data_IF_901671851465
#
_entry.id   IF_901671851465
#
_cell.length_a   1.000
_cell.length_b   1.000
_cell.length_c   1.000
_cell.angle_alpha   90.00
_cell.angle_beta   90.00
_cell.angle_gamma   90.00
#
_symmetry.space_group_name_H-M   'P 1'
#
loop_
_entity.id
_entity.type
_entity.pdbx_description
1 polymer ?
#
# COMPACT_ATOMS: atom_id res chain seq x y z
N UNK A 1 5.81 5.29 -20.14
CA UNK A 1 5.72 6.39 -18.44
C UNK A 1 4.95 5.34 -17.29
N UNK A 2 4.22 4.45 -17.37
CA UNK A 2 3.70 3.78 -16.11
C UNK A 2 4.55 2.62 -16.34
N UNK A 3 5.55 1.73 -17.31
CA UNK A 3 6.33 0.50 -17.03
C UNK A 3 7.49 0.68 -16.19
N UNK A 4 7.98 2.76 -16.47
CA UNK A 4 9.10 2.82 -15.62
C UNK A 4 8.57 3.37 -14.34
N UNK A 5 7.68 3.39 -13.79
CA UNK A 5 7.09 3.39 -12.21
C UNK A 5 6.76 2.24 -11.56
N UNK A 6 6.58 1.02 -12.13
CA UNK A 6 6.90 0.01 -11.37
C UNK A 6 7.90 -0.36 -11.38
N UNK A 7 9.59 -0.45 -12.42
CA UNK A 7 10.77 -0.82 -12.21
C UNK A 7 10.97 -0.10 -11.22
N UNK A 8 11.09 1.32 -11.20
CA UNK A 8 11.78 2.17 -10.17
C UNK A 8 10.98 1.84 -9.03
N UNK A 9 9.94 1.41 -8.71
CA UNK A 9 9.19 0.75 -7.41
C UNK A 9 9.59 -0.71 -7.05
N UNK A 10 9.67 -1.39 -7.67
CA UNK A 10 10.34 -2.68 -7.26
C UNK A 10 11.99 -2.62 -7.16
N UNK A 11 13.00 -1.62 -7.92
CA UNK A 11 14.10 -1.28 -7.70
C UNK A 11 14.16 -0.64 -6.32
N UNK A 12 13.41 0.34 -5.91
CA UNK A 12 13.18 1.11 -4.38
C UNK A 12 13.17 0.11 -3.36
N UNK A 13 12.19 -0.92 -3.29
CA UNK A 13 12.45 -1.85 -1.99
C UNK A 13 13.79 -2.14 -1.95
N UNK A 14 14.58 -2.53 -2.47
CA UNK A 14 15.91 -2.94 -2.60
C UNK A 14 16.91 -2.16 -1.06
N UNK A 15 16.22 -0.69 -1.23
CA UNK A 15 17.46 0.03 -0.51
C UNK A 15 16.45 1.10 0.53
N UNK A 16 16.61 0.89 1.93
CA UNK A 16 16.36 1.86 2.33
C UNK A 16 15.93 3.60 2.18
N UNK A 17 16.84 4.03 1.84
CA UNK A 17 17.10 5.71 1.22
C UNK A 17 16.34 5.16 -0.20
N UNK A 18 16.49 4.55 -1.50
CA UNK A 18 15.57 4.42 -2.57
C UNK A 18 14.18 4.33 -2.34
N UNK A 19 13.89 3.61 -1.03
CA UNK A 19 12.33 3.25 -0.65
C UNK A 19 12.01 4.64 -0.12
N UNK A 20 12.64 5.18 0.67
CA UNK A 20 12.26 6.67 0.94
C UNK A 20 12.10 8.07 0.58
N UNK A 21 13.15 8.18 -0.74
CA UNK A 21 13.33 8.77 -2.10
C UNK A 21 12.26 8.57 -2.73
N UNK A 22 11.67 7.51 -3.24
CA UNK A 22 10.75 7.24 -4.09
C UNK A 22 9.04 7.78 -3.49
N UNK A 23 9.13 7.31 -2.10
CA UNK A 23 7.97 7.51 -1.73
C UNK A 23 7.76 9.21 -1.62
N UNK A 24 9.12 9.97 -1.34
CA UNK A 24 8.69 11.33 -0.94
C UNK A 24 8.45 12.31 -2.04
N UNK A 25 9.50 11.62 -3.44
CA UNK A 25 9.13 11.76 -4.75
C UNK A 25 7.44 11.89 -5.27
N UNK A 26 7.08 10.89 -5.07
CA UNK A 26 5.43 9.92 -5.17
C UNK A 26 4.35 11.54 -4.67
N UNK A 27 4.56 11.25 -3.09
CA UNK A 27 3.87 12.21 -2.24
C UNK A 27 4.21 13.78 -2.70
N UNK A 28 5.26 14.42 -3.56
CA UNK A 28 5.61 15.41 -3.96
C UNK A 28 4.74 16.13 -4.63
N UNK A 29 4.00 15.16 -5.79
CA UNK A 29 3.16 15.04 -7.08
C UNK A 29 1.49 14.77 -6.76
N UNK A 30 1.34 13.75 -5.81
CA UNK A 30 0.17 12.83 -5.05
C UNK A 30 0.07 13.07 -3.72
N UNK A 31 -1.12 13.46 -3.36
CA UNK A 31 -1.55 13.81 -2.24
C UNK A 31 -1.86 12.25 -1.11
N UNK A 32 -2.13 11.13 -2.15
CA UNK A 32 -2.48 9.86 -1.52
C UNK A 32 -2.02 9.08 -2.21
N UNK A 33 -2.21 7.65 -1.66
CA UNK A 33 -1.77 5.99 -2.37
C UNK A 33 -2.71 5.60 -1.85
N UNK A 34 -3.61 5.02 -2.68
CA UNK A 34 -4.79 4.00 -2.69
C UNK A 34 -4.22 2.80 -3.30
N UNK A 35 -4.88 1.96 -2.82
CA UNK A 35 -5.09 0.63 -3.13
C UNK A 35 -6.57 0.16 -2.64
N UNK A 36 -7.11 -1.38 -3.57
CA UNK A 36 -8.35 -1.80 -3.88
C UNK A 36 -8.04 -2.91 -3.98
N UNK A 37 -8.56 -4.14 -3.18
CA UNK A 37 -8.27 -5.63 -3.16
C UNK A 37 -9.68 -5.86 -2.68
N UNK A 38 -11.04 -6.72 -3.98
CA UNK A 38 -11.80 -7.14 -3.79
C UNK A 38 -11.97 -8.98 -4.23
N UNK A 39 -13.18 -9.61 -3.42
CA UNK A 39 -13.25 -11.11 -3.84
C UNK A 39 -14.67 -11.37 -4.34
N UNK A 40 -15.53 -12.20 -4.21
CA UNK A 40 -16.76 -12.31 -4.02
C UNK A 40 -17.41 -12.76 -2.25
N UNK A 41 -15.93 -12.59 -1.41
CA UNK A 41 -16.57 -12.77 -0.26
C UNK A 41 -16.49 -11.14 0.94
N UNK A 42 -15.27 -10.59 0.48
CA UNK A 42 -14.95 -9.34 1.07
C UNK A 42 -14.52 -8.16 0.47
N UNK A 43 -13.79 -7.18 0.95
CA UNK A 43 -12.88 -5.97 0.19
C UNK A 43 -12.56 -5.57 1.32
N UNK A 44 -11.12 -4.79 0.81
CA UNK A 44 -10.03 -4.16 1.00
C UNK A 44 -9.91 -2.90 0.95
N UNK A 45 -10.00 -1.92 1.41
CA UNK A 45 -9.27 -0.33 0.63
C UNK A 45 -8.21 -0.06 1.55
N UNK A 46 -7.19 0.58 1.36
CA UNK A 46 -6.27 1.24 2.09
C UNK A 46 -6.01 2.95 1.44
N UNK A 47 -5.70 3.12 2.22
CA UNK A 47 -5.59 5.09 1.81
C UNK A 47 -4.35 5.51 2.80
N UNK A 48 -3.14 5.95 2.12
CA UNK A 48 -1.94 6.20 2.38
C UNK A 48 -1.34 7.65 2.03
N UNK A 49 -1.33 8.57 3.10
CA UNK A 49 -0.63 9.72 2.93
C UNK A 49 0.51 9.89 3.82
N UNK A 50 1.53 10.94 3.10
CA UNK A 50 2.64 11.71 3.64
C UNK A 50 2.19 12.39 5.25
N UNK A 51 3.05 11.90 6.64
CA UNK A 51 2.52 12.59 7.67
C UNK A 51 3.21 13.71 7.66
N UNK A 52 3.08 14.66 8.17
CA UNK A 52 3.71 15.88 8.57
C UNK A 52 5.30 15.65 9.02
N UNK A 53 5.57 14.61 9.59
CA UNK A 53 7.01 14.28 10.38
C UNK A 53 7.67 13.24 9.15
N UNK A 54 7.37 13.34 8.10
CA UNK A 54 7.69 12.21 6.91
C UNK A 54 7.89 10.63 7.59
N UNK A 55 6.71 10.84 8.57
CA UNK A 55 6.02 9.37 8.27
C UNK A 55 5.35 8.91 7.50
N UNK A 56 4.14 7.71 7.41
CA UNK A 56 3.15 7.40 6.83
C UNK A 56 1.68 7.39 7.37
N UNK A 57 0.84 7.70 6.89
CA UNK A 57 -0.28 7.47 7.85
C UNK A 57 -1.03 6.23 6.50
N UNK A 58 -1.41 5.12 7.40
CA UNK A 58 -2.31 3.83 6.59
C UNK A 58 -3.40 3.61 7.04
N UNK A 59 -4.65 3.97 6.29
CA UNK A 59 -6.10 3.55 6.84
C UNK A 59 -6.10 2.32 5.90
N UNK A 60 -7.05 1.14 6.57
CA UNK A 60 -7.42 0.16 6.13
C UNK A 60 -8.92 0.05 6.25
N UNK A 61 -10.06 -0.14 5.23
CA UNK A 61 -11.28 -0.54 5.44
C UNK A 61 -11.97 -1.54 4.90
N UNK A 62 -12.07 -2.64 5.53
CA UNK A 62 -12.25 -3.48 5.60
C UNK A 62 -13.85 -4.15 6.05
N UNK A 63 -14.53 -4.73 4.61
CA UNK A 63 -16.12 -5.08 4.46
C UNK A 63 -16.27 -6.57 4.22
N UNK A 64 -17.26 -6.86 4.51
CA UNK A 64 -17.67 -8.16 3.91
C UNK A 64 -18.57 -8.44 3.30
N UNK A 65 -19.06 -8.84 2.26
CA UNK A 65 -20.21 -9.17 1.19
C UNK A 65 -20.94 -10.08 2.01
N UNK A 66 -20.85 -10.77 2.99
CA UNK A 66 -21.24 -12.28 3.49
C UNK A 66 -22.47 -12.23 4.59
N UNK A 67 -21.74 -10.95 5.17
CA UNK A 67 -22.43 -10.76 6.51
C UNK A 67 -23.00 -9.04 7.11
N UNK A 68 -24.01 -8.94 7.55
CA UNK A 68 -24.31 -7.88 8.03
C UNK A 68 -23.85 -6.95 9.13
N UNK A 69 -22.61 -6.25 8.58
CA UNK A 69 -21.80 -5.95 9.46
C UNK A 69 -21.60 -4.63 8.72
N UNK A 70 -21.21 -3.28 9.42
CA UNK A 70 -20.58 -1.85 8.74
C UNK A 70 -18.95 -2.32 8.41
N UNK A 71 -18.48 -1.58 7.27
CA UNK A 71 -17.45 -1.83 7.25
C UNK A 71 -16.34 -1.58 8.45
N UNK A 72 -15.50 -1.88 8.64
CA UNK A 72 -14.60 -1.94 9.78
C UNK A 72 -13.00 -0.89 9.26
N UNK A 73 -13.03 0.24 10.00
CA UNK A 73 -11.93 1.66 9.57
C UNK A 73 -10.91 1.28 10.51
N UNK A 74 -9.41 1.16 10.05
CA UNK A 74 -8.29 1.02 11.13
C UNK A 74 -7.48 2.57 10.30
N UNK A 75 -6.16 2.88 11.31
CA UNK A 75 -5.37 3.44 11.16
C UNK A 75 -4.55 4.15 11.30
N UNK A 76 -3.38 3.56 11.01
CA UNK A 76 -2.10 4.04 11.63
C UNK A 76 -1.38 4.44 11.20
N UNK A 77 -0.29 4.74 11.96
CA UNK A 77 1.16 5.83 11.69
C UNK A 77 2.43 4.93 12.07
N UNK A 78 2.75 4.69 10.72
CA UNK A 78 3.97 3.88 10.50
C UNK A 78 5.39 4.86 10.07
N UNK A 79 6.47 4.74 9.89
CA UNK A 79 7.67 4.95 9.47
C UNK A 79 7.64 4.57 8.10
N UNK A 80 7.83 5.40 6.96
CA UNK A 80 8.67 4.54 5.52
C UNK A 80 9.24 3.43 5.53
N UNK A 81 10.33 3.65 6.47
CA UNK A 81 11.01 2.60 6.53
C UNK A 81 10.58 0.80 7.21
N UNK A 82 9.80 1.43 7.89
CA UNK A 82 8.79 -0.02 8.75
C UNK A 82 7.80 -0.19 7.44
N UNK A 83 6.90 0.33 6.67
CA UNK A 83 5.97 0.68 5.59
C UNK A 83 7.02 -0.23 4.79
N UNK A 84 8.35 0.37 4.22
CA UNK A 84 9.24 -0.67 3.11
C UNK A 84 9.55 -2.56 4.08
N UNK A 85 10.16 -2.53 5.27
CA UNK A 85 9.85 -3.83 6.08
C UNK A 85 8.36 -4.60 6.22
N UNK A 86 7.66 -3.81 6.08
CA UNK A 86 5.94 -4.33 6.14
C UNK A 86 5.88 -5.27 4.45
N UNK A 87 6.27 -4.45 3.88
CA UNK A 87 6.19 -4.94 2.27
C UNK A 87 7.43 -6.12 2.00
N UNK A 88 8.83 -6.42 2.50
CA UNK A 88 9.22 -7.25 2.77
C UNK A 88 9.47 -8.27 3.79
N UNK A 89 8.85 -8.25 4.62
CA UNK A 89 9.07 -9.19 5.38
C UNK A 89 7.70 -10.30 5.69
N UNK A 90 6.73 -10.19 4.84
CA UNK A 90 5.99 -10.75 4.57
C UNK A 90 6.22 -11.51 3.22
N UNK A 91 6.62 -12.91 3.22
CA UNK A 91 5.63 -14.21 3.61
C UNK A 91 4.27 -13.62 2.69
N UNK A 92 4.55 -13.48 1.70
CA UNK A 92 3.56 -13.53 0.31
C UNK A 92 3.75 -15.03 0.05
N UNK A 93 4.38 -16.00 0.66
CA UNK A 93 4.51 -17.08 -0.61
C UNK A 93 3.71 -18.52 0.26
N UNK A 94 2.89 -18.16 1.74
CA UNK A 94 2.18 -19.34 1.95
C UNK A 94 0.86 -19.40 2.14
N UNK A 95 0.50 -20.03 1.60
CA UNK A 95 -1.34 -20.15 1.10
C UNK A 95 -2.15 -19.48 1.41
N UNK A 96 -2.50 -18.48 0.65
CA UNK A 96 -3.60 -17.89 0.36
C UNK A 96 -3.53 -16.07 1.14
N UNK A 97 -2.36 -15.55 0.60
CA UNK A 97 -1.89 -14.84 1.74
C UNK A 97 -1.93 -13.22 1.24
N UNK A 98 -2.34 -12.28 2.06
CA UNK A 98 -2.74 -11.04 1.40
C UNK A 98 -1.98 -9.70 1.77
N UNK A 99 -2.06 -8.78 0.84
CA UNK A 99 -1.89 -7.46 1.26
C UNK A 99 -2.64 -6.58 1.07
N UNK A 100 -4.07 -7.04 0.28
CA UNK A 100 -4.43 -7.78 0.42
C UNK A 100 -3.70 -9.06 -0.75
N UNK A 101 -3.10 -8.55 -1.23
CA UNK A 101 -2.24 -9.71 -2.11
C UNK A 101 -0.95 -8.89 -2.53
N UNK A 102 0.01 -8.25 -1.47
CA UNK A 102 0.67 -6.99 -1.82
C UNK A 102 -0.12 -6.12 -2.19
N UNK A 103 0.06 -4.74 -2.73
CA UNK A 103 0.46 -4.61 -4.22
C UNK A 103 -0.54 -5.41 -5.41
N UNK A 104 -1.48 -4.98 -4.89
CA UNK A 104 -2.21 -5.58 -6.58
C UNK A 104 -1.36 -4.59 -7.82
N UNK A 105 -0.32 -4.40 -7.34
CA UNK A 105 0.32 -2.97 -8.46
C UNK A 105 -0.15 -1.60 -7.69
N UNK A 106 0.72 -1.07 -7.82
CA UNK A 106 1.26 0.28 -9.13
C UNK A 106 -0.37 0.34 -10.01
N UNK A 107 -1.47 -0.52 -9.82
CA UNK A 107 -2.55 -0.67 -10.69
C UNK A 107 -3.23 0.75 -11.40
N UNK A 108 -3.30 1.70 -10.74
CA UNK A 108 -3.57 3.09 -11.34
C UNK A 108 -2.72 4.18 -11.62
N UNK A 109 -1.64 3.64 -11.66
CA UNK A 109 -0.59 4.44 -12.53
C UNK A 109 -0.81 4.92 -14.08
N UNK A 110 -1.39 3.69 -14.40
CA UNK A 110 -2.07 3.57 -15.68
C UNK A 110 -3.78 3.97 -15.52
N UNK A 111 -3.63 5.19 -15.50
CA UNK A 111 -5.18 5.55 -16.58
C UNK A 111 -4.64 6.53 -17.59
#
# INVERSE_FOLDING_TARGET
MAKETEEQWKKSLTSKEAFQDFIKDYFSSHKEMKGHYDDSYYFEDYDIHLDSRDGLVVTLTTGSYSGQGMPIKDTEHVTIEDFRQLLLNKRFASKGVSLANAFHMAADLIA
#
